data_IF_169884455838
#
_entry.id   IF_169884455838
#
_cell.length_a   1.000
_cell.length_b   1.000
_cell.length_c   1.000
_cell.angle_alpha   90.00
_cell.angle_beta   90.00
_cell.angle_gamma   90.00
#
_symmetry.space_group_name_H-M   'P 1'
#
loop_
_entity.id
_entity.type
_entity.pdbx_description
1 polymer ?
#
# COMPACT_ATOMS: atom_id res chain seq x y z
N UNK A 1 -16.81 10.61 4.51
CA UNK A 1 -15.87 10.01 3.53
C UNK A 1 -15.03 10.79 3.11
N UNK A 2 -13.48 10.11 2.80
CA UNK A 2 -12.42 10.79 2.69
C UNK A 2 -11.54 10.33 1.60
N UNK A 3 -12.17 10.31 0.00
CA UNK A 3 -11.63 10.22 -1.33
C UNK A 3 -10.11 10.14 -1.42
N UNK A 4 -9.33 9.40 -2.10
CA UNK A 4 -8.26 9.69 -2.83
C UNK A 4 -8.58 9.40 -4.25
N UNK A 5 -7.79 10.44 -5.14
CA UNK A 5 -7.99 10.19 -6.86
C UNK A 5 -6.60 11.09 -6.94
N UNK A 6 -6.58 11.19 -8.52
CA UNK A 6 -6.03 11.59 -9.19
C UNK A 6 -6.82 12.42 -10.10
N UNK A 7 -6.68 14.38 -10.58
CA UNK A 7 -7.28 14.63 -10.97
C UNK A 7 -6.79 14.67 -12.58
N UNK A 8 -5.69 13.67 -12.89
CA UNK A 8 -5.28 13.53 -14.23
C UNK A 8 -5.89 12.44 -14.86
N UNK A 9 -6.77 11.74 -14.19
CA UNK A 9 -7.83 10.74 -14.56
C UNK A 9 -9.51 11.04 -14.51
N UNK A 10 -9.89 10.41 -15.53
CA UNK A 10 -11.27 11.35 -16.02
C UNK A 10 -12.56 10.89 -14.72
N UNK A 11 -12.02 9.75 -13.44
CA UNK A 11 -12.93 9.92 -12.93
C UNK A 11 -12.36 9.94 -11.45
N UNK A 12 -11.78 11.77 -11.51
CA UNK A 12 -11.33 11.92 -10.14
C UNK A 12 -12.66 11.68 -8.60
N UNK A 13 -11.46 10.88 -7.98
CA UNK A 13 -12.25 10.38 -6.72
C UNK A 13 -13.72 9.40 -7.12
N UNK A 14 -13.87 8.93 -8.14
CA UNK A 14 -15.22 8.10 -8.17
C UNK A 14 -15.84 7.42 -7.38
N UNK A 15 -15.14 6.44 -6.58
CA UNK A 15 -15.10 5.29 -5.87
C UNK A 15 -15.85 6.04 -4.51
N UNK A 16 -14.79 6.92 -3.78
CA UNK A 16 -15.24 7.77 -3.02
C UNK A 16 -16.62 8.47 -3.30
N UNK A 17 -16.95 8.80 -4.35
CA UNK A 17 -18.43 9.26 -5.04
C UNK A 17 -19.48 8.51 -4.54
N UNK A 18 -18.95 7.28 -5.32
CA UNK A 18 -19.96 6.11 -5.38
C UNK A 18 -20.27 6.04 -3.76
N UNK A 19 -19.17 5.79 -2.90
CA UNK A 19 -19.57 5.05 -1.56
C UNK A 19 -20.38 6.35 -0.49
N UNK A 20 -20.06 7.29 -0.81
CA UNK A 20 -20.81 8.50 -0.04
C UNK A 20 -22.38 8.21 -0.65
N UNK A 21 -22.27 7.92 -1.48
CA UNK A 21 -23.64 8.14 -2.38
C UNK A 21 -24.38 7.14 -1.81
N UNK A 22 -24.27 5.57 -1.97
CA UNK A 22 -24.56 4.83 -1.71
C UNK A 22 -25.23 4.35 -0.04
N UNK A 23 -24.06 4.48 0.73
CA UNK A 23 -24.86 4.49 1.84
C UNK A 23 -25.51 5.68 2.23
N UNK A 24 -25.09 6.97 1.47
CA UNK A 24 -26.40 7.96 2.06
C UNK A 24 -28.43 7.63 1.51
N UNK A 25 -28.13 6.96 0.42
CA UNK A 25 -29.27 6.01 -0.01
C UNK A 25 -29.76 5.29 0.81
N UNK A 26 -28.62 4.25 1.76
CA UNK A 26 -28.77 3.35 2.26
C UNK A 26 -29.45 3.84 3.63
N UNK A 27 -29.47 4.91 3.82
CA UNK A 27 -29.93 5.94 5.30
C UNK A 27 -28.93 6.32 6.16
N UNK A 28 -27.72 5.83 5.73
CA UNK A 28 -26.47 6.85 6.82
C UNK A 28 -26.72 8.13 6.75
N UNK A 29 -26.16 8.54 7.75
CA UNK A 29 -26.28 10.24 8.41
C UNK A 29 -24.58 10.58 8.04
N UNK A 30 -24.50 11.18 7.39
CA UNK A 30 -22.64 11.84 6.91
C UNK A 30 -22.26 12.19 8.45
N UNK A 31 -21.21 12.19 9.08
CA UNK A 31 -20.74 13.15 10.32
C UNK A 31 -19.96 14.05 9.79
N UNK A 32 -19.54 13.81 8.63
CA UNK A 32 -18.38 15.33 7.94
C UNK A 32 -18.71 15.04 6.06
N UNK A 33 -18.99 16.27 5.60
CA UNK A 33 -19.02 16.13 3.98
C UNK A 33 -17.41 15.50 3.42
N UNK A 34 -18.19 14.86 3.00
CA UNK A 34 -17.11 14.47 1.59
C UNK A 34 -15.76 15.08 1.28
N UNK A 35 -14.72 15.02 1.10
CA UNK A 35 -13.24 15.57 1.19
C UNK A 35 -12.86 14.72 -0.03
N UNK A 36 -12.31 15.47 -1.44
CA UNK A 36 -11.91 14.63 -2.85
C UNK A 36 -10.59 15.18 -2.65
N UNK A 37 -9.89 14.44 -2.62
CA UNK A 37 -8.05 14.80 -2.41
C UNK A 37 -7.43 14.03 -3.73
N UNK A 38 -6.46 14.86 -4.29
CA UNK A 38 -5.25 15.22 -5.15
C UNK A 38 -3.82 14.40 -4.80
N UNK A 39 -2.91 13.99 -5.68
CA UNK A 39 -1.76 13.82 -5.38
C UNK A 39 -0.99 14.35 -3.82
N UNK A 40 -1.31 15.23 -3.85
CA UNK A 40 -0.56 16.51 -2.68
C UNK A 40 -1.64 16.40 -1.83
N UNK A 41 -2.70 15.01 -1.12
CA UNK A 41 -3.37 14.89 -0.12
C UNK A 41 -3.44 15.03 1.32
N UNK A 42 -1.73 15.31 1.62
CA UNK A 42 -1.49 15.19 3.12
C UNK A 42 -2.18 16.09 3.64
N UNK A 43 -2.27 17.49 2.94
CA UNK A 43 -2.64 18.77 4.30
C UNK A 43 -4.42 17.85 4.75
N UNK A 44 -5.00 18.26 3.44
CA UNK A 44 -6.68 18.01 3.73
C UNK A 44 -6.54 16.81 4.31
N UNK A 45 -5.94 15.52 4.19
CA UNK A 45 -5.83 14.35 4.84
C UNK A 45 -5.72 14.85 6.50
N UNK A 46 -5.00 15.41 7.08
CA UNK A 46 -4.64 16.11 8.28
C UNK A 46 -5.98 17.00 9.07
N UNK A 47 -6.27 17.74 7.95
CA UNK A 47 -7.45 19.23 8.22
C UNK A 47 -8.63 17.80 8.97
N UNK A 48 -9.31 16.75 7.85
CA UNK A 48 -10.36 16.27 7.58
C UNK A 48 -10.20 15.03 9.02
N UNK A 49 -9.10 14.36 9.68
CA UNK A 49 -8.55 13.12 10.50
C UNK A 49 -8.37 14.69 11.73
N UNK A 50 -8.41 15.67 11.65
CA UNK A 50 -8.94 16.36 13.12
C UNK A 50 -10.15 16.70 13.49
N UNK A 51 -10.80 16.67 12.53
CA UNK A 51 -12.41 16.85 12.26
C UNK A 51 -13.24 16.17 12.92
N UNK A 52 -13.04 15.30 12.17
CA UNK A 52 -13.46 13.52 12.54
C UNK A 52 -13.40 13.19 13.61
N UNK A 53 -12.39 13.32 14.30
CA UNK A 53 -11.98 12.92 15.49
C UNK A 53 -12.60 13.70 16.37
N UNK A 54 -12.51 14.97 16.54
CA UNK A 54 -13.60 15.72 17.40
C UNK A 54 -14.88 15.53 17.58
N UNK A 55 -15.46 15.31 16.03
CA UNK A 55 -16.96 14.81 15.90
C UNK A 55 -17.34 13.83 16.53
N UNK A 56 -16.45 12.53 16.39
CA UNK A 56 -16.37 11.36 17.55
C UNK A 56 -15.95 11.07 18.80
N UNK A 57 -15.77 11.96 19.23
CA UNK A 57 -14.89 12.38 20.90
C UNK A 57 -16.50 12.66 21.07
N UNK A 58 -16.98 13.87 20.63
CA UNK A 58 -18.45 14.54 21.02
C UNK A 58 -19.54 13.12 20.90
N UNK A 59 -19.34 12.34 19.99
CA UNK A 59 -20.65 11.41 19.78
C UNK A 59 -20.18 9.98 20.32
N UNK A 60 -19.12 9.84 20.95
CA UNK A 60 -18.99 8.98 21.85
C UNK A 60 -20.01 8.99 23.50
N UNK A 61 -20.55 8.39 24.11
CA UNK A 61 -20.97 7.90 25.51
C UNK A 61 -19.58 7.57 25.99
N UNK A 62 -19.03 7.56 27.53
CA UNK A 62 -18.26 7.02 28.01
C UNK A 62 -18.56 5.44 27.65
N UNK A 63 -17.94 5.04 27.24
CA UNK A 63 -17.80 3.02 26.75
C UNK A 63 -17.80 2.29 27.79
N UNK A 64 -18.67 1.53 27.45
CA UNK A 64 -18.04 0.04 28.33
C UNK A 64 -17.37 -1.04 27.28
N UNK A 65 -16.63 -2.01 28.14
CA UNK A 65 -15.35 -2.83 27.18
C UNK A 65 -16.31 -3.59 26.60
N UNK A 66 -17.91 -3.84 25.74
CA UNK A 66 -18.46 -4.85 25.48
C UNK A 66 -18.74 -4.45 23.95
N UNK A 67 -18.29 -3.38 23.50
CA UNK A 67 -18.88 -2.90 21.77
C UNK A 67 -17.58 -3.59 21.22
N UNK A 68 -16.46 -3.98 21.12
CA UNK A 68 -15.11 -4.21 20.65
C UNK A 68 -15.33 -5.17 19.34
N UNK A 69 -16.40 -5.96 19.68
CA UNK A 69 -16.03 -7.45 19.60
C UNK A 69 -16.70 -8.29 17.87
N UNK A 70 -17.81 -7.40 17.52
CA UNK A 70 -18.63 -7.29 16.16
C UNK A 70 -17.87 -7.17 14.84
N UNK A 71 -17.00 -6.53 13.91
CA UNK A 71 -16.91 -5.82 12.69
C UNK A 71 -15.74 -6.65 12.19
N UNK A 72 -15.89 -7.81 11.68
CA UNK A 72 -15.33 -8.37 11.34
C UNK A 72 -15.77 -9.98 10.78
N UNK A 73 -16.18 -9.55 9.21
CA UNK A 73 -16.94 -10.66 8.97
C UNK A 73 -17.32 -10.36 6.95
N UNK A 74 -16.01 -9.81 6.42
CA UNK A 74 -15.73 -9.83 5.26
C UNK A 74 -15.68 -10.62 4.32
N UNK A 75 -16.77 -11.07 2.90
CA UNK A 75 -16.76 -12.25 2.50
C UNK A 75 -16.48 -11.77 0.88
N UNK A 76 -15.17 -12.48 0.54
CA UNK A 76 -14.52 -12.34 -1.31
C UNK A 76 -15.15 -13.47 -2.33
N UNK A 77 -15.33 -13.18 -3.23
CA UNK A 77 -16.21 -14.15 -4.42
C UNK A 77 -15.03 -14.29 -5.00
N UNK A 78 -14.70 -15.79 -5.82
CA UNK A 78 -13.60 -16.28 -6.97
C UNK A 78 -12.60 -15.73 -7.38
N UNK A 79 -11.89 -16.50 -7.21
CA UNK A 79 -9.84 -16.38 -7.14
C UNK A 79 -10.10 -17.12 -8.87
N UNK A 80 -9.02 -15.87 -9.61
CA UNK A 80 -8.32 -16.84 -10.86
C UNK A 80 -7.25 -17.11 -9.82
N UNK A 81 -6.89 -17.88 -9.34
CA UNK A 81 -5.72 -18.22 -8.58
C UNK A 81 -4.49 -18.51 -9.33
N UNK A 82 -3.43 -17.97 -9.24
CA UNK A 82 -1.95 -17.79 -9.29
C UNK A 82 -1.77 -18.20 -8.19
N UNK A 83 -0.71 -19.67 -7.30
CA UNK A 83 -0.22 -19.62 -6.26
C UNK A 83 0.11 -18.61 -5.13
N UNK A 84 0.64 -18.03 -6.17
CA UNK A 84 1.26 -16.72 -5.53
C UNK A 84 0.49 -15.27 -5.43
N UNK A 85 0.50 -14.78 -4.16
CA UNK A 85 -0.02 -13.14 -3.83
C UNK A 85 0.79 -12.41 -3.04
N UNK A 86 0.26 -11.35 -2.72
CA UNK A 86 1.49 -9.95 -2.47
C UNK A 86 1.86 -10.72 -1.47
N UNK A 87 1.66 -11.03 -0.32
CA UNK A 87 2.65 -11.88 0.56
C UNK A 87 2.95 -13.31 0.49
N UNK A 88 2.81 -13.49 -0.28
CA UNK A 88 3.48 -15.18 -0.95
C UNK A 88 3.79 -15.14 -2.05
N UNK A 89 5.13 -13.93 -2.62
CA UNK A 89 5.72 -13.67 -3.73
C UNK A 89 6.49 -15.16 -4.89
N UNK A 90 6.20 -15.82 -5.69
CA UNK A 90 7.33 -16.54 -6.47
C UNK A 90 8.72 -15.83 -6.69
N UNK A 91 9.42 -16.52 -6.54
CA UNK A 91 10.83 -16.28 -5.96
C UNK A 91 11.38 -17.19 -7.53
N UNK A 92 11.77 -15.86 -8.57
CA UNK A 92 11.81 -16.11 -9.89
C UNK A 92 13.26 -16.12 -10.63
N UNK A 93 14.13 -16.29 -11.21
CA UNK A 93 15.11 -15.62 -11.63
C UNK A 93 14.94 -15.25 -13.02
N UNK A 94 15.55 -13.89 -12.97
CA UNK A 94 15.78 -12.48 -13.96
C UNK A 94 16.66 -13.46 -14.89
N UNK A 95 16.17 -13.39 -16.25
CA UNK A 95 16.77 -14.58 -17.27
C UNK A 95 17.44 -13.86 -18.51
N UNK A 96 16.78 -12.11 -18.44
CA UNK A 96 17.24 -11.22 -19.67
C UNK A 96 17.14 -9.98 -18.28
N UNK A 97 17.87 -9.06 -18.84
CA UNK A 97 18.39 -7.76 -18.28
C UNK A 97 19.06 -6.75 -20.03
N UNK A 98 18.49 -6.30 -20.62
CA UNK A 98 18.76 -5.67 -21.93
C UNK A 98 18.45 -4.15 -21.15
N UNK A 99 19.48 -3.20 -21.63
CA UNK A 99 18.99 -1.74 -21.68
C UNK A 99 18.63 -1.45 -22.96
N UNK A 100 17.43 -0.61 -23.20
CA UNK A 100 17.00 -0.58 -24.71
C UNK A 100 17.20 0.93 -25.00
N UNK A 101 17.57 1.58 -23.97
CA UNK A 101 17.92 3.05 -24.77
C UNK A 101 18.89 3.42 -25.11
N UNK A 102 19.81 4.32 -25.52
CA UNK A 102 20.69 4.49 -26.48
C UNK A 102 21.73 4.85 -25.31
N UNK A 103 23.24 4.20 -25.73
CA UNK A 103 24.05 4.26 -24.95
C UNK A 103 24.69 5.49 -23.89
N UNK A 104 23.84 7.11 -24.42
CA UNK A 104 24.27 8.23 -24.21
C UNK A 104 23.32 8.40 -23.21
N UNK A 105 22.69 7.80 -23.56
CA UNK A 105 20.84 8.09 -22.84
C UNK A 105 20.99 8.60 -21.30
N UNK A 106 20.54 9.71 -20.70
CA UNK A 106 20.68 9.79 -19.61
C UNK A 106 18.77 8.81 -19.09
N UNK A 107 18.08 8.28 -19.78
CA UNK A 107 17.16 7.49 -18.98
C UNK A 107 17.38 6.09 -19.24
N UNK A 108 17.18 5.32 -18.15
CA UNK A 108 17.84 3.98 -18.53
C UNK A 108 16.57 2.78 -18.34
N UNK A 109 16.05 2.67 -19.43
CA UNK A 109 15.01 1.83 -19.34
C UNK A 109 15.36 0.48 -19.99
N UNK A 110 14.78 -0.80 -18.95
CA UNK A 110 15.05 -2.57 -19.57
C UNK A 110 14.42 -3.00 -20.13
N UNK A 111 14.53 -3.92 -20.90
CA UNK A 111 13.86 -5.56 -21.40
C UNK A 111 13.75 -6.38 -20.34
N UNK A 112 13.14 -7.14 -19.69
CA UNK A 112 13.71 -7.60 -18.03
C UNK A 112 12.72 -8.89 -18.79
N UNK A 113 13.06 -9.88 -18.68
CA UNK A 113 12.23 -11.17 -18.80
C UNK A 113 12.74 -12.01 -17.74
N UNK A 114 11.60 -12.94 -17.07
CA UNK A 114 11.65 -13.23 -15.86
C UNK A 114 11.14 -14.94 -16.27
N UNK A 115 12.22 -15.88 -15.73
CA UNK A 115 11.73 -17.20 -16.19
C UNK A 115 10.90 -17.44 -14.52
N UNK A 116 9.65 -18.47 -15.27
CA UNK A 116 8.81 -18.99 -14.45
C UNK A 116 9.10 -20.05 -14.06
N UNK A 117 9.81 -21.41 -15.02
CA UNK A 117 9.98 -22.22 -14.59
C UNK A 117 8.94 -23.24 -14.91
N UNK A 118 8.71 -24.50 -14.09
CA UNK A 118 7.77 -25.03 -13.37
C UNK A 118 6.69 -24.73 -12.14
N UNK A 119 6.72 -22.96 -12.07
CA UNK A 119 6.10 -22.49 -11.22
C UNK A 119 4.16 -22.71 -10.83
N UNK A 120 4.24 -22.98 -12.05
CA UNK A 120 2.33 -23.04 -12.08
C UNK A 120 1.76 -21.58 -12.22
N UNK A 121 2.87 -20.53 -12.35
CA UNK A 121 1.99 -18.93 -12.38
C UNK A 121 1.66 -18.95 -14.03
N UNK A 122 0.16 -18.56 -14.00
CA UNK A 122 -0.28 -18.05 -15.63
C UNK A 122 -0.66 -17.28 -15.34
N UNK A 123 -0.36 -16.11 -16.61
CA UNK A 123 -0.85 -14.95 -16.38
C UNK A 123 -1.10 -14.65 -17.95
N UNK A 124 -2.20 -13.77 -18.59
CA UNK A 124 -2.59 -12.97 -19.84
C UNK A 124 -2.40 -11.84 -19.90
N UNK A 125 -1.87 -11.19 -21.20
CA UNK A 125 -1.06 -10.08 -22.02
C UNK A 125 -2.91 -8.92 -21.12
N UNK A 126 -1.66 -8.15 -20.44
CA UNK A 126 -2.58 -6.80 -20.00
C UNK A 126 -2.37 -7.21 -18.47
N UNK A 127 -2.22 -8.08 -17.76
CA UNK A 127 -1.82 -8.58 -16.33
C UNK A 127 -1.11 -7.59 -16.02
N UNK A 128 -1.14 -7.13 -14.62
CA UNK A 128 -0.13 -6.63 -13.76
C UNK A 128 0.87 -7.10 -13.33
N UNK A 129 2.20 -7.08 -12.85
CA UNK A 129 3.32 -7.65 -12.61
C UNK A 129 3.66 -7.03 -11.05
N UNK A 130 3.68 -7.63 -9.96
CA UNK A 130 4.30 -7.31 -8.66
C UNK A 130 5.06 -7.21 -8.64
N UNK A 131 6.40 -6.52 -8.01
CA UNK A 131 7.89 -6.85 -7.87
C UNK A 131 8.35 -6.65 -6.46
N UNK A 132 8.96 -7.66 -6.06
CA UNK A 132 9.25 -7.38 -4.35
C UNK A 132 11.21 -6.72 -4.41
N UNK A 133 11.23 -5.50 -3.71
CA UNK A 133 12.29 -4.84 -3.69
C UNK A 133 12.86 -4.73 -2.71
N UNK A 134 14.28 -4.44 -3.20
CA UNK A 134 14.96 -4.75 -1.28
C UNK A 134 15.84 -2.90 -1.49
N UNK A 135 16.03 -1.86 -0.37
CA UNK A 135 16.15 -0.95 -0.59
C UNK A 135 17.65 -1.15 -0.81
N UNK A 136 18.59 -0.69 -1.12
CA UNK A 136 20.06 -0.63 -1.62
C UNK A 136 20.64 -0.09 0.04
N UNK A 137 21.60 -1.23 0.09
CA UNK A 137 22.32 -1.55 1.43
C UNK A 137 23.11 0.10 1.60
N UNK A 138 23.27 0.19 0.72
CA UNK A 138 24.07 1.73 0.54
C UNK A 138 23.50 2.63 1.63
N UNK A 139 22.09 2.75 0.95
CA UNK A 139 21.36 4.18 1.22
C UNK A 139 20.89 3.97 2.46
N UNK A 140 20.67 2.37 3.36
CA UNK A 140 20.28 1.77 4.50
C UNK A 140 21.07 2.33 5.43
N UNK A 141 22.00 2.42 5.50
CA UNK A 141 23.30 2.46 5.92
C UNK A 141 23.73 3.77 6.04
N UNK A 142 23.76 4.46 4.96
CA UNK A 142 23.47 6.22 4.97
C UNK A 142 22.07 6.62 5.41
N UNK A 143 21.68 6.31 5.85
CA UNK A 143 20.55 6.49 6.78
C UNK A 143 20.37 6.47 8.33
N UNK A 144 21.05 4.99 8.31
CA UNK A 144 21.33 4.77 10.11
C UNK A 144 22.49 5.52 10.77
N UNK A 145 23.35 5.42 9.63
CA UNK A 145 24.40 6.71 10.15
C UNK A 145 23.70 7.74 10.40
N UNK A 146 23.24 8.45 9.45
CA UNK A 146 22.56 10.06 9.76
C UNK A 146 21.76 9.94 10.90
N UNK A 147 21.26 8.67 11.54
CA UNK A 147 20.63 8.96 12.47
C UNK A 147 20.99 8.55 13.91
N UNK A 148 22.23 8.35 14.03
CA UNK A 148 23.74 8.11 15.00
C UNK A 148 23.46 6.28 15.43
N UNK A 149 22.49 5.71 14.52
CA UNK A 149 22.50 4.26 14.87
C UNK A 149 23.21 3.50 14.50
N UNK A 150 23.30 1.90 14.88
CA UNK A 150 24.19 1.31 15.01
C UNK A 150 23.57 0.01 13.38
N UNK A 151 22.48 -0.03 13.54
CA UNK A 151 21.49 -1.03 12.61
C UNK A 151 21.59 -2.34 12.65
N UNK A 152 22.63 -2.38 14.11
CA UNK A 152 22.05 -3.78 14.75
C UNK A 152 21.02 -3.80 15.70
N UNK A 153 20.62 -2.53 16.24
CA UNK A 153 19.48 -2.90 17.40
C UNK A 153 18.07 -4.04 16.58
N UNK A 154 17.72 -4.42 18.20
CA UNK A 154 16.79 -5.56 17.75
C UNK A 154 15.65 -4.55 17.83
N UNK A 155 15.01 -4.65 16.43
CA UNK A 155 13.59 -3.83 16.12
C UNK A 155 12.72 -5.32 16.12
N UNK A 156 11.21 -4.81 16.66
CA UNK A 156 10.17 -6.28 16.26
C UNK A 156 9.10 -5.21 14.93
N UNK A 157 8.85 -6.42 13.47
CA UNK A 157 8.22 -5.61 12.42
C UNK A 157 7.29 -6.94 12.66
N UNK A 158 5.59 -7.10 12.61
CA UNK A 158 4.92 -7.75 12.88
C UNK A 158 5.17 -8.93 13.01
N UNK A 159 5.53 -8.60 14.62
CA UNK A 159 6.08 -10.08 15.91
C UNK A 159 7.42 -10.96 15.40
N UNK A 160 8.07 -10.27 14.68
CA UNK A 160 9.40 -11.00 13.97
C UNK A 160 10.62 -9.81 14.55
N UNK A 161 11.44 -10.28 15.60
CA UNK A 161 12.46 -9.80 15.82
C UNK A 161 13.88 -9.58 14.69
N UNK A 162 14.43 -8.79 14.86
CA UNK A 162 15.15 -8.84 13.68
C UNK A 162 15.91 -7.26 13.63
N UNK A 163 17.41 -7.46 13.05
CA UNK A 163 18.27 -6.17 13.25
C UNK A 163 17.05 -4.53 12.64
N UNK A 164 17.58 -3.65 12.92
CA UNK A 164 17.24 -2.07 11.99
C UNK A 164 17.13 -2.23 10.86
N UNK A 165 18.47 -2.42 10.46
CA UNK A 165 19.37 -2.01 9.34
C UNK A 165 18.72 -3.18 7.90
N UNK A 166 18.32 -4.81 8.82
CA UNK A 166 17.34 -5.79 7.74
C UNK A 166 15.97 -5.20 7.76
N UNK A 167 15.45 -4.80 8.61
CA UNK A 167 14.01 -4.60 8.77
C UNK A 167 13.97 -3.19 7.36
N UNK A 168 15.20 -1.95 7.50
CA UNK A 168 14.82 -1.33 6.97
C UNK A 168 15.23 -1.46 5.09
N UNK A 169 15.99 -3.04 4.94
CA UNK A 169 16.00 -3.41 3.49
C UNK A 169 15.49 -4.15 2.90
N UNK A 170 14.79 -5.02 4.28
CA UNK A 170 13.84 -5.77 3.74
C UNK A 170 11.90 -5.41 3.72
N UNK A 171 11.63 -4.78 2.69
CA UNK A 171 10.31 -4.55 2.80
C UNK A 171 9.59 -6.07 3.47
N UNK A 172 9.32 -6.61 4.05
CA UNK A 172 8.39 -7.47 4.94
C UNK A 172 7.04 -6.40 4.90
N UNK A 173 5.75 -6.94 4.07
CA UNK A 173 4.69 -6.14 4.38
C UNK A 173 3.80 -6.81 5.68
#
# INVERSE_FOLDING_TARGET
MFGLGDTSYEFFCQSGKDFDSKLAELGAERLLDRVDADVEYQAAAAEWRARIVDVLKARVPKETPAQAAITATGVVNDIHTSPYTKEAPLSASLSVNQKITGRDSEKDVRHIEIDLGDSGLRYQPGDALGVWYQNDPALVKELVELLWLKGDEPVTVEGKTQPLSEALQCTSS
#
